data_IF_830658243933
#
_entry.id   IF_830658243933
#
_cell.length_a   1.000
_cell.length_b   1.000
_cell.length_c   1.000
_cell.angle_alpha   90.00
_cell.angle_beta   90.00
_cell.angle_gamma   90.00
#
_symmetry.space_group_name_H-M   'P 1'
#
loop_
_entity.id
_entity.type
_entity.pdbx_description
1 polymer ?
#
# COMPACT_ATOMS: atom_id res chain seq x y z
N UNK A 1 0.44 -18.02 -14.89
CA UNK A 1 1.00 -18.52 -13.45
C UNK A 1 2.29 -18.16 -13.35
N UNK A 2 3.54 -17.92 -14.03
CA UNK A 2 4.63 -18.24 -13.96
C UNK A 2 5.56 -16.80 -13.83
N UNK A 3 4.50 -15.66 -13.36
CA UNK A 3 5.53 -14.39 -13.22
C UNK A 3 5.72 -14.26 -11.80
N UNK A 4 5.01 -14.94 -10.64
CA UNK A 4 5.01 -14.55 -10.29
C UNK A 4 6.27 -14.87 -8.59
N UNK A 5 6.49 -16.04 -8.95
CA UNK A 5 7.69 -16.74 -8.36
C UNK A 5 9.03 -16.27 -8.57
N UNK A 6 9.41 -15.53 -10.16
CA UNK A 6 10.59 -14.99 -10.14
C UNK A 6 11.33 -13.46 -9.49
N UNK A 7 9.72 -12.69 -8.91
CA UNK A 7 9.85 -11.88 -7.88
C UNK A 7 10.35 -12.06 -6.38
N UNK A 8 10.55 -13.48 -6.13
CA UNK A 8 10.60 -13.34 -4.49
C UNK A 8 11.84 -13.36 -4.15
N UNK A 9 12.87 -13.41 -5.20
CA UNK A 9 14.47 -13.70 -4.56
C UNK A 9 15.21 -12.71 -5.07
N UNK A 10 14.98 -11.20 -6.10
CA UNK A 10 15.64 -10.41 -6.39
C UNK A 10 14.73 -9.02 -6.76
N UNK A 11 15.51 -8.37 -5.83
CA UNK A 11 15.57 -6.81 -6.26
C UNK A 11 13.66 -6.31 -5.88
N UNK A 12 13.41 -5.65 -4.78
CA UNK A 12 12.19 -4.05 -4.99
C UNK A 12 13.12 -3.34 -5.79
N UNK A 13 14.84 -2.94 -6.00
CA UNK A 13 15.28 -2.02 -6.56
C UNK A 13 15.19 -2.22 -8.56
N UNK A 14 14.77 -3.23 -8.76
CA UNK A 14 14.85 -3.52 -10.46
C UNK A 14 13.78 -3.51 -10.91
N UNK A 15 12.70 -3.20 -10.30
CA UNK A 15 11.29 -2.90 -10.79
C UNK A 15 10.56 -1.83 -10.61
N UNK A 16 11.62 -0.71 -9.41
CA UNK A 16 10.80 0.57 -8.95
C UNK A 16 10.67 1.60 -9.82
N UNK A 17 10.14 1.57 -11.03
CA UNK A 17 9.58 2.73 -11.45
C UNK A 17 9.92 3.71 -10.80
N UNK A 18 10.39 5.24 -11.16
CA UNK A 18 10.53 6.38 -10.03
C UNK A 18 8.72 6.67 -9.43
N UNK A 19 8.23 6.70 -10.23
CA UNK A 19 6.78 6.56 -9.51
C UNK A 19 6.63 5.80 -8.03
N UNK A 20 6.88 4.51 -8.10
CA UNK A 20 6.93 4.02 -7.22
C UNK A 20 7.45 4.36 -6.18
N UNK A 21 8.91 4.44 -5.92
CA UNK A 21 9.74 5.44 -5.04
C UNK A 21 9.15 7.30 -5.04
N UNK A 22 8.43 7.78 -5.36
CA UNK A 22 7.93 9.28 -5.35
C UNK A 22 6.77 8.60 -3.96
N UNK A 23 6.24 7.61 -4.58
CA UNK A 23 5.14 7.45 -3.42
C UNK A 23 5.51 6.83 -2.42
N UNK A 24 6.73 6.13 -1.74
CA UNK A 24 7.14 5.84 -0.57
C UNK A 24 7.75 7.45 -0.09
N UNK A 25 8.74 8.49 -0.54
CA UNK A 25 8.86 9.48 -0.56
C UNK A 25 8.00 10.25 -0.10
N UNK A 26 6.79 10.56 -0.44
CA UNK A 26 5.32 11.23 -0.16
C UNK A 26 4.94 10.58 1.24
N UNK A 27 5.32 9.00 1.39
CA UNK A 27 4.68 8.61 2.77
C UNK A 27 5.25 8.89 4.17
N UNK A 28 6.18 9.61 3.84
CA UNK A 28 7.56 10.07 5.04
C UNK A 28 6.47 11.25 5.70
N UNK A 29 5.70 12.21 4.87
CA UNK A 29 5.95 13.15 5.18
C UNK A 29 4.09 13.32 5.63
N UNK A 30 3.44 12.34 4.79
CA UNK A 30 2.20 12.09 5.30
C UNK A 30 2.19 12.02 6.29
N UNK A 31 2.66 10.50 6.62
CA UNK A 31 2.75 9.76 7.67
C UNK A 31 3.37 10.92 9.27
N UNK A 32 4.11 12.00 9.05
CA UNK A 32 4.44 12.81 10.15
C UNK A 32 3.44 13.74 10.31
N UNK A 33 2.72 14.12 9.20
CA UNK A 33 1.38 14.50 9.21
C UNK A 33 0.15 14.23 10.12
N UNK A 34 -0.22 12.79 9.73
CA UNK A 34 -1.03 11.92 10.51
C UNK A 34 -1.07 11.73 12.33
N UNK A 35 0.33 11.77 12.27
CA UNK A 35 1.12 11.63 13.95
C UNK A 35 0.93 13.26 14.38
N UNK A 36 0.88 14.10 13.54
CA UNK A 36 0.63 15.71 13.91
C UNK A 36 -0.64 15.76 14.57
N UNK A 37 -1.37 14.96 13.41
CA UNK A 37 -2.94 15.40 14.10
C UNK A 37 -3.45 14.14 15.49
N UNK A 38 -2.45 13.48 15.91
CA UNK A 38 -2.82 12.58 16.98
C UNK A 38 -2.45 13.12 18.32
N UNK A 39 -1.49 14.57 18.08
CA UNK A 39 -1.03 15.46 18.75
C UNK A 39 -2.50 15.97 19.78
N UNK A 40 -3.54 16.07 19.18
CA UNK A 40 -4.79 16.03 20.09
C UNK A 40 -5.30 15.71 20.39
N UNK A 41 -5.27 14.07 20.11
CA UNK A 41 -5.37 12.58 21.29
C UNK A 41 -5.05 12.38 22.16
N UNK A 42 -3.97 13.01 22.33
CA UNK A 42 -2.54 13.20 23.58
C UNK A 42 -1.80 11.55 23.99
N UNK A 43 -1.42 11.32 22.32
CA UNK A 43 -0.85 10.00 22.50
C UNK A 43 0.79 10.80 21.80
N UNK A 44 1.37 10.37 23.38
CA UNK A 44 2.98 10.84 22.48
C UNK A 44 3.68 9.95 20.90
N UNK A 45 4.56 10.18 20.99
CA UNK A 45 5.40 9.55 19.53
C UNK A 45 6.34 7.99 20.09
N UNK A 46 5.42 7.30 20.76
CA UNK A 46 6.25 6.13 21.36
C UNK A 46 6.43 4.80 20.00
N UNK A 47 7.23 4.15 20.70
CA UNK A 47 7.99 2.79 19.56
C UNK A 47 7.03 2.28 18.90
N UNK A 48 6.06 1.74 19.69
CA UNK A 48 4.46 1.69 18.88
C UNK A 48 3.65 2.27 18.02
N UNK A 49 3.90 3.21 17.92
CA UNK A 49 3.51 3.89 17.12
C UNK A 49 4.07 3.98 16.06
N UNK A 50 5.51 4.02 15.97
CA UNK A 50 5.88 4.07 15.09
C UNK A 50 6.59 2.69 14.15
N UNK A 51 6.07 1.85 14.73
CA UNK A 51 5.96 0.09 14.59
C UNK A 51 4.64 0.29 13.52
N UNK A 52 3.72 0.97 14.03
CA UNK A 52 2.08 0.85 13.32
C UNK A 52 2.04 2.29 12.24
N UNK A 53 3.25 2.80 12.06
CA UNK A 53 3.35 4.07 10.94
C UNK A 53 4.57 3.08 10.18
N UNK A 54 5.31 2.33 9.65
CA UNK A 54 6.01 1.74 8.94
C UNK A 54 5.53 0.70 8.52
N UNK A 55 4.53 -0.15 9.66
CA UNK A 55 3.72 -1.41 8.68
C UNK A 55 2.72 -1.08 8.12
N UNK A 56 1.72 0.76 8.18
CA UNK A 56 0.82 0.88 7.89
C UNK A 56 1.49 1.17 6.42
N UNK A 57 2.61 1.95 5.77
CA UNK A 57 3.09 2.31 4.48
C UNK A 57 3.66 0.98 3.91
N UNK A 58 3.55 0.22 4.50
CA UNK A 58 4.03 -1.34 3.97
C UNK A 58 2.88 -1.91 3.21
N UNK A 59 1.35 -1.63 3.66
CA UNK A 59 0.34 -2.20 3.36
C UNK A 59 -0.17 -0.88 1.93
N UNK A 60 -0.28 -0.15 1.97
CA UNK A 60 -0.11 0.99 1.08
C UNK A 60 0.39 0.80 0.01
N UNK A 61 1.47 0.86 0.09
CA UNK A 61 2.40 0.51 -1.25
C UNK A 61 2.41 -0.84 -1.93
N UNK A 62 2.10 -2.26 -0.78
CA UNK A 62 1.23 -3.13 -1.43
C UNK A 62 0.22 -2.92 -2.27
N UNK A 63 -0.75 -2.56 -2.22
CA UNK A 63 -2.00 -1.77 -2.41
C UNK A 63 -1.56 -1.09 -3.65
N UNK A 64 -0.78 0.15 -3.84
CA UNK A 64 -0.74 0.32 -4.72
C UNK A 64 0.40 -0.26 -6.15
N UNK A 65 0.53 -0.91 -6.06
CA UNK A 65 1.67 -1.53 -7.08
C UNK A 65 0.58 -2.71 -7.18
N UNK A 66 -0.13 -3.61 -6.51
CA UNK A 66 -1.12 -4.07 -7.06
C UNK A 66 -2.39 -3.74 -8.35
N UNK A 67 -3.16 -2.31 -7.70
CA UNK A 67 -3.72 -1.47 -8.62
C UNK A 67 -3.04 -1.38 -10.13
N UNK A 68 -1.62 -0.80 -9.75
CA UNK A 68 -1.61 -0.38 -11.03
C UNK A 68 -0.86 -1.63 -12.16
N UNK A 69 -0.35 -2.93 -11.35
CA UNK A 69 -0.18 -3.66 -12.32
C UNK A 69 -1.63 -4.43 -13.12
N UNK A 70 -2.69 -4.35 -12.13
CA UNK A 70 -4.14 -4.37 -12.76
C UNK A 70 -4.44 -3.80 -14.06
N UNK A 71 -4.14 -2.75 -13.49
CA UNK A 71 -4.13 -1.09 -14.72
C UNK A 71 -3.69 -1.48 -15.84
N UNK A 72 -2.44 -1.41 -15.23
CA UNK A 72 -1.52 -2.10 -16.85
C UNK A 72 -1.87 -3.51 -17.63
N UNK A 73 -2.20 -4.27 -16.79
CA UNK A 73 -2.99 -5.62 -17.79
C UNK A 73 -4.19 -5.66 -18.26
N UNK A 74 -4.98 -5.00 -17.59
CA UNK A 74 -6.30 -4.35 -18.55
C UNK A 74 -5.83 -3.65 -19.57
N UNK A 75 -5.22 -2.33 -19.44
CA UNK A 75 -4.72 -1.81 -20.93
C UNK A 75 -3.55 -2.64 -21.87
N UNK A 76 -2.88 -3.13 -21.13
CA UNK A 76 -2.76 -4.43 -22.38
C UNK A 76 -3.63 -5.10 -22.94
N UNK A 77 -4.54 -5.63 -22.65
CA UNK A 77 -6.09 -6.19 -23.18
C UNK A 77 -7.02 -5.22 -24.51
N UNK A 78 -6.04 -4.43 -24.41
CA UNK A 78 -6.73 -3.42 -25.53
C UNK A 78 -7.99 -1.90 -24.71
N UNK A 79 -7.92 -1.76 -23.38
CA UNK A 79 -8.99 -0.96 -22.90
C UNK A 79 -7.92 0.64 -22.83
N UNK A 80 -8.80 1.50 -22.96
CA UNK A 80 -8.19 2.88 -22.77
C UNK A 80 -7.94 3.14 -21.68
N UNK A 81 -6.81 4.08 -21.66
CA UNK A 81 -6.17 4.44 -20.07
C UNK A 81 -7.46 4.44 -19.33
N UNK A 82 -8.38 5.33 -19.09
CA UNK A 82 -9.22 5.89 -18.44
C UNK A 82 -10.19 4.62 -17.71
N UNK A 83 -10.55 3.82 -18.40
CA UNK A 83 -11.76 2.79 -18.03
C UNK A 83 -11.08 1.07 -17.71
N UNK A 84 -9.41 1.45 -17.72
CA UNK A 84 -8.77 0.31 -17.22
C UNK A 84 -8.43 0.86 -15.64
N UNK A 85 -8.38 2.22 -15.93
CA UNK A 85 -7.83 2.62 -14.27
C UNK A 85 -9.05 2.49 -13.49
N UNK A 86 -10.63 2.58 -13.71
CA UNK A 86 -11.99 2.57 -13.09
C UNK A 86 -12.20 1.49 -13.12
N UNK A 87 -11.87 0.32 -14.01
CA UNK A 87 -12.41 -1.02 -13.79
C UNK A 87 -11.64 -1.76 -12.81
N UNK A 88 -10.24 -1.12 -13.35
CA UNK A 88 -9.25 -1.85 -11.79
C UNK A 88 -8.95 -1.53 -10.50
N UNK A 89 -9.60 -0.03 -10.37
CA UNK A 89 -9.84 0.31 -8.97
C UNK A 89 -10.88 -0.55 -7.94
N UNK A 90 -12.13 -0.32 -8.80
CA UNK A 90 -13.30 -1.64 -8.28
C UNK A 90 -13.10 -3.18 -8.20
N UNK A 91 -12.24 -3.53 -9.51
CA UNK A 91 -11.84 -4.51 -8.66
C UNK A 91 -11.07 -4.95 -8.05
N UNK A 92 -9.92 -4.26 -7.56
CA UNK A 92 -8.91 -4.48 -6.54
C UNK A 92 -9.67 -3.97 -4.95
N UNK A 93 -10.89 -3.23 -5.03
CA UNK A 93 -11.90 -3.05 -3.65
C UNK A 93 -11.51 -4.28 -3.03
N UNK A 94 -11.91 -5.24 -3.28
CA UNK A 94 -12.13 -6.28 -2.46
C UNK A 94 -10.52 -7.07 -1.94
N UNK A 95 -10.12 -6.50 -3.07
CA UNK A 95 -8.07 -7.07 -2.23
C UNK A 95 -7.89 -6.45 -1.02
N UNK A 96 -8.24 -5.05 -0.89
CA UNK A 96 -8.37 -3.94 -0.22
C UNK A 96 -8.97 -3.88 1.07
N UNK A 97 -10.23 -4.56 1.31
CA UNK A 97 -10.75 -4.74 2.41
C UNK A 97 -9.80 -6.24 2.85
N UNK A 98 -9.62 -7.34 2.03
CA UNK A 98 -8.57 -8.56 2.56
C UNK A 98 -7.67 -8.38 3.74
N UNK A 99 -7.03 -7.14 2.58
CA UNK A 99 -5.56 -7.02 3.26
C UNK A 99 -5.25 -5.72 4.42
N UNK A 100 -6.36 -5.26 4.62
CA UNK A 100 -6.57 -4.29 5.96
C UNK A 100 -6.98 -4.77 7.20
N UNK A 101 -8.23 -6.08 6.76
CA UNK A 101 -9.01 -6.78 7.61
C UNK A 101 -7.89 -7.65 8.84
N UNK A 102 -6.95 -8.35 8.01
CA UNK A 102 -5.78 -9.06 8.71
C UNK A 102 -4.92 -8.51 10.17
N UNK A 103 -4.08 -7.06 9.78
CA UNK A 103 -3.53 -6.74 10.02
C UNK A 103 -4.18 -6.12 11.98
N UNK A 104 -5.36 -5.24 11.28
CA UNK A 104 -6.52 -5.12 12.46
C UNK A 104 -6.76 -6.06 13.53
N UNK A 105 -7.32 -7.37 13.15
CA UNK A 105 -7.73 -8.43 13.62
C UNK A 105 -6.11 -9.05 14.50
N UNK A 106 -4.88 -8.50 13.61
CA UNK A 106 -3.72 -9.11 14.39
C UNK A 106 -3.15 -8.22 15.69
N UNK A 107 -3.88 -6.89 15.63
CA UNK A 107 -3.62 -5.89 16.47
C UNK A 107 -4.96 -5.50 17.85
N UNK A 108 -5.72 -6.15 17.30
CA UNK A 108 -6.73 -6.57 18.48
C UNK A 108 -6.59 -6.78 19.88
N UNK A 109 -5.83 -7.65 20.47
CA UNK A 109 -5.17 -8.35 21.08
C UNK A 109 -4.10 -7.44 22.25
N UNK A 110 -3.65 -6.53 21.37
CA UNK A 110 -2.48 -5.24 21.65
C UNK A 110 -3.53 -4.38 22.70
N UNK A 111 -4.73 -4.18 21.76
CA UNK A 111 -5.10 -2.96 22.76
C UNK A 111 -6.30 -3.33 23.90
N UNK A 112 -6.52 -4.88 24.09
CA UNK A 112 -7.47 -5.81 24.91
C UNK A 112 -6.67 -6.05 26.14
#
# INVERSE_FOLDING_TARGET
MAKWVYCCFGCPFLFLNGRVALWVAIGIPVAFLGVWGDVFCRMSLDMITMFALILGIGIVVDDAIVVSEHTTTLHRRGMHYQDAATQAANACFHQFWLHLSKPMAAFLPVYG
#
